data_IF_322726463296
#
_entry.id   IF_322726463296
#
_cell.length_a   1.000
_cell.length_b   1.000
_cell.length_c   1.000
_cell.angle_alpha   90.00
_cell.angle_beta   90.00
_cell.angle_gamma   90.00
#
_symmetry.space_group_name_H-M   'P 1'
#
loop_
_entity.id
_entity.type
_entity.pdbx_description
1 polymer ?
#
# COMPACT_ATOMS: atom_id res chain seq x y z
N UNK A 1 14.50 -10.73 24.91
CA UNK A 1 13.85 -9.38 24.73
C UNK A 1 12.71 -9.71 24.15
N UNK A 2 11.57 -9.55 24.74
CA UNK A 2 10.24 -10.39 24.57
C UNK A 2 9.49 -9.74 24.85
N UNK A 3 9.46 -7.70 24.13
CA UNK A 3 8.38 -7.19 24.66
C UNK A 3 7.63 -6.26 23.06
N UNK A 4 6.27 -6.51 23.00
CA UNK A 4 5.71 -5.90 22.26
C UNK A 4 4.89 -6.60 21.16
N UNK A 5 4.92 -7.97 20.99
CA UNK A 5 3.86 -7.81 20.32
C UNK A 5 2.33 -8.69 21.52
N UNK A 6 1.70 -7.48 21.49
CA UNK A 6 0.22 -7.78 22.19
C UNK A 6 -0.30 -8.95 20.62
N UNK A 7 -0.19 -10.26 20.93
CA UNK A 7 -0.38 -11.15 19.93
C UNK A 7 -1.67 -11.14 19.71
N UNK A 8 -2.58 -10.81 19.00
CA UNK A 8 -3.95 -11.20 19.13
C UNK A 8 -4.31 -12.94 18.48
N UNK A 9 -4.99 -12.94 19.26
CA UNK A 9 -5.24 -14.85 19.29
C UNK A 9 -5.37 -14.78 17.75
N UNK A 10 -4.93 -16.25 16.95
CA UNK A 10 -5.60 -16.57 15.64
C UNK A 10 -7.43 -16.55 15.64
N UNK A 11 -7.76 -16.46 17.35
CA UNK A 11 -9.34 -16.46 16.84
C UNK A 11 -9.96 -15.10 17.06
N UNK A 12 -9.05 -14.30 17.07
CA UNK A 12 -9.83 -12.62 17.42
C UNK A 12 -9.77 -12.32 16.17
N UNK A 13 -8.62 -12.90 14.89
CA UNK A 13 -8.16 -12.03 13.57
C UNK A 13 -9.69 -12.97 12.84
N UNK A 14 -10.14 -14.34 12.94
CA UNK A 14 -11.33 -15.10 12.33
C UNK A 14 -12.03 -13.78 12.47
N UNK A 15 -12.54 -13.59 14.03
CA UNK A 15 -13.39 -12.98 14.36
C UNK A 15 -13.82 -11.36 13.94
N UNK A 16 -12.59 -11.49 13.70
CA UNK A 16 -12.28 -9.65 13.50
C UNK A 16 -12.94 -9.45 11.78
N UNK A 17 -12.63 -10.17 10.68
CA UNK A 17 -12.71 -10.63 9.70
C UNK A 17 -13.72 -11.18 9.52
N UNK A 18 -14.35 -11.82 9.92
CA UNK A 18 -15.91 -12.25 9.56
C UNK A 18 -17.24 -11.01 9.90
N UNK A 19 -16.51 -10.35 11.24
CA UNK A 19 -17.31 -9.07 11.58
C UNK A 19 -17.46 -7.93 10.55
N UNK A 20 -16.26 -7.81 9.75
CA UNK A 20 -15.85 -7.11 8.75
C UNK A 20 -16.41 -7.49 7.55
N UNK A 21 -16.56 -8.48 6.95
CA UNK A 21 -17.52 -8.88 6.29
C UNK A 21 -19.00 -9.15 6.04
N UNK A 22 -19.24 -8.96 6.87
CA UNK A 22 -20.56 -9.06 7.78
C UNK A 22 -21.36 -7.65 7.37
N UNK A 23 -20.48 -6.56 8.20
CA UNK A 23 -20.51 -5.42 7.73
C UNK A 23 -20.76 -4.71 6.19
N UNK A 24 -19.72 -5.22 5.34
CA UNK A 24 -19.39 -4.84 4.12
C UNK A 24 -20.78 -5.13 3.14
N UNK A 25 -21.56 -6.69 3.49
CA UNK A 25 -22.75 -7.64 2.66
C UNK A 25 -24.02 -7.14 3.09
N UNK A 26 -23.60 -5.96 4.19
CA UNK A 26 -24.84 -5.12 4.75
C UNK A 26 -24.53 -3.48 4.14
N UNK A 27 -23.63 -3.50 3.65
CA UNK A 27 -23.71 -1.69 3.11
C UNK A 27 -23.15 -0.97 4.58
N UNK A 28 -22.67 -1.40 5.37
CA UNK A 28 -22.17 -0.79 6.62
C UNK A 28 -20.50 -0.43 6.99
N UNK A 29 -20.24 0.09 5.74
CA UNK A 29 -18.80 0.42 5.22
C UNK A 29 -18.13 1.64 6.49
N UNK A 30 -19.36 2.14 7.02
CA UNK A 30 -18.06 2.95 8.05
C UNK A 30 -17.85 2.06 8.97
N UNK A 31 -18.99 1.43 9.57
CA UNK A 31 -18.89 0.36 10.53
C UNK A 31 -17.88 -0.35 10.23
N UNK A 32 -17.32 -1.27 9.68
CA UNK A 32 -16.18 -1.86 8.81
C UNK A 32 -15.00 -1.48 8.97
N UNK A 33 -15.01 -0.34 8.44
CA UNK A 33 -13.77 1.17 8.66
C UNK A 33 -14.04 1.43 10.15
N UNK A 34 -14.77 1.39 10.98
CA UNK A 34 -14.55 1.79 12.65
C UNK A 34 -13.83 0.61 13.29
N UNK A 35 -14.25 -0.46 13.18
CA UNK A 35 -13.93 -1.75 13.23
C UNK A 35 -12.42 -1.62 13.19
N UNK A 36 -11.64 -1.70 11.79
CA UNK A 36 -10.31 -2.14 11.74
C UNK A 36 -9.56 -0.53 12.08
N UNK A 37 -10.17 0.67 12.42
CA UNK A 37 -9.42 1.91 12.96
C UNK A 37 -9.25 1.20 14.33
N UNK A 38 -10.26 0.86 15.01
CA UNK A 38 -10.38 0.35 15.83
C UNK A 38 -8.91 -0.93 16.46
N UNK A 39 -8.96 -1.94 15.53
CA UNK A 39 -7.91 -3.19 15.30
C UNK A 39 -6.19 -1.95 15.68
N UNK A 40 -6.45 -1.11 14.51
CA UNK A 40 -4.90 0.01 14.11
C UNK A 40 -4.54 0.19 15.08
N UNK A 41 -5.73 0.98 15.64
CA UNK A 41 -4.75 1.90 17.04
C UNK A 41 -4.66 1.29 18.20
N UNK A 42 -4.95 -0.17 18.46
CA UNK A 42 -4.46 -0.77 19.04
C UNK A 42 -2.99 -1.54 18.69
N UNK A 43 -2.55 -0.92 18.28
CA UNK A 43 -1.02 -1.42 17.95
C UNK A 43 -1.45 -2.75 16.93
N UNK A 44 -2.58 -3.52 16.61
CA UNK A 44 -2.65 -4.76 15.80
C UNK A 44 -1.63 -4.51 14.46
N UNK A 45 -0.92 -6.02 14.21
CA UNK A 45 -0.07 -5.69 13.29
C UNK A 45 -0.35 -7.14 12.68
N UNK A 46 -1.51 -7.76 12.60
CA UNK A 46 -1.82 -9.16 11.37
C UNK A 46 -1.71 -8.79 10.18
N UNK A 47 -1.38 -9.12 9.19
CA UNK A 47 -0.84 -8.77 7.65
C UNK A 47 -2.33 -9.16 7.16
N UNK A 48 -2.78 -9.95 7.31
CA UNK A 48 -4.61 -10.35 7.33
C UNK A 48 -5.09 -9.29 7.15
N UNK A 49 -5.30 -8.64 8.42
CA UNK A 49 -6.60 -8.22 8.97
C UNK A 49 -5.71 -6.47 8.64
N UNK A 50 -4.37 -6.24 8.47
CA UNK A 50 -4.16 -4.43 7.57
C UNK A 50 -4.17 -4.64 6.34
N UNK A 51 -3.84 -5.98 5.54
CA UNK A 51 -4.04 -6.13 4.32
C UNK A 51 -5.65 -5.39 3.44
N UNK A 52 -6.86 -6.37 4.65
CA UNK A 52 -7.97 -5.62 4.36
C UNK A 52 -8.24 -4.32 4.82
N UNK A 53 -7.87 -4.02 5.74
CA UNK A 53 -8.11 -2.53 6.26
C UNK A 53 -7.73 -1.53 5.01
N UNK A 54 -6.54 -1.95 4.62
CA UNK A 54 -6.21 -0.60 3.23
C UNK A 54 -6.79 -0.87 2.68
N UNK A 55 -7.09 -2.37 1.83
CA UNK A 55 -8.32 -2.38 0.43
C UNK A 55 -9.69 -1.55 1.16
N UNK A 56 -9.95 -1.49 1.80
CA UNK A 56 -11.05 -0.78 2.65
C UNK A 56 -11.21 0.80 1.76
N UNK A 57 -10.10 1.21 2.56
CA UNK A 57 -9.41 2.79 2.70
C UNK A 57 -9.42 2.96 1.10
N UNK A 58 -8.41 2.37 0.57
CA UNK A 58 -8.17 2.35 -1.03
C UNK A 58 -9.88 2.55 -2.01
N UNK A 59 -10.44 1.80 -1.33
CA UNK A 59 -11.82 1.83 -2.14
C UNK A 59 -12.65 3.02 -1.73
N UNK A 60 -12.26 3.46 -0.36
CA UNK A 60 -12.99 4.86 -0.22
C UNK A 60 -12.18 6.07 0.02
N UNK A 61 -11.19 6.05 -1.20
CA UNK A 61 -9.64 6.64 -1.40
C UNK A 61 -9.75 7.63 -0.28
N UNK A 62 -9.76 6.95 1.04
CA UNK A 62 -8.67 7.95 2.40
C UNK A 62 -7.50 7.67 2.30
N UNK A 63 -6.33 7.86 1.12
CA UNK A 63 -4.95 7.73 0.69
C UNK A 63 -4.34 7.91 1.83
N UNK A 64 -4.28 8.94 2.79
CA UNK A 64 -3.39 9.35 4.03
C UNK A 64 -3.09 8.18 4.89
N UNK A 65 -4.87 7.48 5.34
CA UNK A 65 -4.68 6.75 6.27
C UNK A 65 -4.37 5.46 5.47
N UNK A 66 -4.89 4.86 4.45
CA UNK A 66 -4.11 4.13 3.49
C UNK A 66 -2.25 4.04 3.29
N UNK A 67 -2.00 4.93 3.37
CA UNK A 67 -0.54 5.16 3.35
C UNK A 67 0.10 4.67 4.58
N UNK A 68 -0.31 5.12 5.75
CA UNK A 68 0.02 4.97 7.21
C UNK A 68 -0.04 3.04 7.59
N UNK A 69 -1.26 2.44 6.96
CA UNK A 69 -1.42 0.79 7.18
C UNK A 69 -0.72 0.47 6.47
N UNK A 70 0.03 0.75 5.10
CA UNK A 70 0.41 0.02 4.29
C UNK A 70 2.24 0.14 4.93
N UNK A 71 2.27 1.44 5.08
CA UNK A 71 3.51 1.70 5.88
C UNK A 71 4.15 0.27 7.03
N UNK A 72 3.25 0.19 7.78
CA UNK A 72 3.02 -1.04 8.94
C UNK A 72 3.23 -1.99 8.04
N UNK A 73 1.94 -2.42 7.28
CA UNK A 73 1.96 -3.80 6.72
C UNK A 73 3.54 -3.88 5.74
N UNK A 74 4.16 -3.60 4.64
CA UNK A 74 5.07 -3.78 4.33
C UNK A 74 6.31 -3.89 4.99
N UNK A 75 6.38 -3.27 6.61
CA UNK A 75 7.38 -3.77 7.61
C UNK A 75 7.77 -4.66 8.04
N UNK A 76 6.28 -5.77 8.11
CA UNK A 76 5.95 -6.73 8.59
C UNK A 76 6.42 -8.50 7.92
N UNK A 77 6.94 -7.58 6.49
CA UNK A 77 7.66 -8.68 6.01
C UNK A 77 9.29 -8.29 5.54
N UNK A 78 10.40 -8.97 5.79
CA UNK A 78 11.35 -9.11 5.36
C UNK A 78 12.17 -9.04 4.31
N UNK A 79 11.86 -9.91 3.63
CA UNK A 79 11.81 -10.28 1.95
C UNK A 79 11.31 -11.23 1.27
N UNK A 80 11.60 -11.00 -0.11
CA UNK A 80 10.82 -12.21 -0.94
C UNK A 80 9.40 -11.62 -1.39
N UNK A 81 9.06 -12.70 -2.29
CA UNK A 81 7.43 -11.81 -3.61
C UNK A 81 6.62 -11.59 -2.40
N UNK A 82 6.21 -11.97 -1.51
CA UNK A 82 5.38 -11.20 -0.33
C UNK A 82 5.77 -9.57 -0.01
N UNK A 83 6.55 -9.41 0.70
CA UNK A 83 7.43 -7.88 0.49
C UNK A 83 7.29 -7.18 -0.38
N UNK A 84 7.98 -7.83 -1.70
CA UNK A 84 8.04 -6.62 -2.99
C UNK A 84 6.39 -6.12 -3.50
N UNK A 85 5.61 -7.39 -3.39
CA UNK A 85 4.28 -6.37 -3.67
C UNK A 85 3.68 -5.65 -2.51
N UNK A 86 3.91 -6.01 -1.49
CA UNK A 86 3.67 -5.03 -0.71
C UNK A 86 4.44 -3.46 -0.85
N UNK A 87 5.40 -3.43 -1.24
CA UNK A 87 6.03 -2.11 -1.57
C UNK A 87 5.78 -1.52 -2.70
N UNK A 88 5.19 -2.13 -3.74
CA UNK A 88 4.84 -1.99 -4.83
C UNK A 88 3.22 -1.12 -4.47
N UNK A 89 2.73 -1.76 -4.12
CA UNK A 89 1.52 -0.89 -3.21
C UNK A 89 2.08 -0.23 -2.41
N UNK A 90 2.49 0.34 -1.71
CA UNK A 90 3.05 1.34 -0.69
C UNK A 90 3.30 2.38 -1.91
N UNK A 91 4.15 2.36 -2.75
CA UNK A 91 4.67 3.39 -4.14
C UNK A 91 3.12 3.47 -4.71
N UNK A 92 2.60 2.85 -4.72
CA UNK A 92 0.98 3.43 -5.68
C UNK A 92 0.20 4.13 -4.70
N UNK A 93 0.02 3.79 -3.71
CA UNK A 93 -0.78 4.51 -2.54
C UNK A 93 0.27 6.31 -1.99
N UNK A 94 1.78 5.94 -2.05
CA UNK A 94 2.27 7.13 -2.15
C UNK A 94 2.05 8.16 -3.25
N UNK A 95 1.54 7.70 -4.85
CA UNK A 95 1.39 8.47 -5.74
C UNK A 95 -0.20 9.08 -5.60
N UNK A 96 -1.15 8.10 -5.44
CA UNK A 96 -2.15 8.53 -5.20
C UNK A 96 -2.44 9.87 -4.04
N UNK A 97 -1.28 10.06 -3.04
CA UNK A 97 -1.35 10.38 -1.92
C UNK A 97 -0.57 11.58 -2.37
N UNK A 98 0.01 12.10 -3.57
CA UNK A 98 0.62 12.24 -3.82
C UNK A 98 0.24 13.60 -5.02
N UNK A 99 -0.47 12.62 -5.61
CA UNK A 99 -1.21 13.43 -6.84
C UNK A 99 -2.82 14.58 -5.75
N UNK A 100 -2.88 14.72 -4.88
CA UNK A 100 -3.70 15.04 -4.02
C UNK A 100 -2.67 16.68 -3.09
N UNK A 101 -1.52 16.72 -3.92
CA UNK A 101 -0.53 17.27 -3.04
C UNK A 101 0.36 17.89 -4.68
N UNK A 102 -0.67 18.04 -5.57
CA UNK A 102 -0.05 18.55 -6.90
C UNK A 102 -0.65 20.61 -6.94
N UNK A 103 -0.28 21.07 -5.87
CA UNK A 103 0.02 22.25 -5.85
C UNK A 103 1.25 22.92 -5.69
N UNK A 104 2.18 22.02 -4.77
CA UNK A 104 3.45 22.30 -4.02
C UNK A 104 4.07 21.59 -4.53
N UNK A 105 4.91 21.17 -5.69
CA UNK A 105 6.24 20.14 -6.13
C UNK A 105 7.14 20.89 -5.08
N UNK A 106 7.21 20.00 -4.12
CA UNK A 106 9.07 19.33 -3.40
C UNK A 106 9.50 18.07 -3.86
N UNK A 107 10.74 18.51 -4.85
CA UNK A 107 11.14 17.65 -5.28
C UNK A 107 12.07 16.34 -4.54
N UNK A 108 11.73 16.29 -3.64
CA UNK A 108 12.89 15.92 -2.81
C UNK A 108 12.17 14.21 -2.64
N UNK A 109 10.80 13.99 -2.63
CA UNK A 109 10.29 12.44 -2.11
C UNK A 109 9.76 11.71 -3.51
N UNK A 110 9.77 11.63 -4.62
CA UNK A 110 9.91 11.62 -5.67
C UNK A 110 10.63 10.53 -6.21
N UNK A 111 12.44 11.09 -5.43
CA UNK A 111 13.48 9.73 -5.67
C UNK A 111 13.30 8.77 -4.87
N UNK A 112 12.33 8.91 -3.22
CA UNK A 112 12.92 7.78 -2.72
C UNK A 112 11.88 6.76 -3.40
N UNK A 113 10.62 7.30 -3.91
CA UNK A 113 9.34 6.09 -4.32
C UNK A 113 10.19 5.44 -5.83
N UNK A 114 10.79 6.47 -6.91
CA UNK A 114 11.42 5.97 -8.04
C UNK A 114 12.33 5.18 -7.39
N UNK A 115 13.14 5.07 -6.43
CA UNK A 115 14.19 4.03 -6.00
C UNK A 115 13.63 3.28 -5.74
N UNK A 116 12.77 3.17 -4.97
CA UNK A 116 11.83 1.73 -4.27
C UNK A 116 11.08 0.63 -5.35
N UNK A 117 11.06 1.70 -6.47
CA UNK A 117 9.81 0.67 -7.32
C UNK A 117 10.99 0.16 -8.13
N UNK A 118 12.56 0.48 -8.76
CA UNK A 118 13.55 -0.09 -9.37
C UNK A 118 14.05 -1.33 -8.67
N UNK A 119 13.57 -1.84 -7.56
CA UNK A 119 13.94 -2.89 -6.64
C UNK A 119 13.21 -4.04 -6.53
N UNK A 120 11.55 -3.77 -6.79
CA UNK A 120 10.42 -4.56 -6.79
C UNK A 120 9.92 -4.34 -8.36
N UNK A 121 10.46 -6.27 -8.85
CA UNK A 121 10.20 -6.35 -10.33
C UNK A 121 7.99 -7.31 -10.02
N UNK A 122 7.73 -5.78 -9.86
CA UNK A 122 6.44 -6.40 -10.26
C UNK A 122 5.31 -5.96 -11.49
N UNK A 123 4.22 -6.55 -12.16
CA UNK A 123 3.20 -6.14 -12.62
C UNK A 123 2.59 -5.02 -12.33
N UNK A 124 2.92 -4.28 -11.87
CA UNK A 124 1.50 -3.30 -10.92
C UNK A 124 1.54 -1.96 -12.61
N UNK A 125 0.87 -2.02 -13.43
CA UNK A 125 1.10 -0.98 -14.46
C UNK A 125 1.26 0.21 -13.88
N UNK A 126 0.20 0.93 -12.66
CA UNK A 126 0.63 2.19 -12.47
C UNK A 126 1.19 2.32 -11.61
N UNK A 127 2.31 1.64 -11.02
CA UNK A 127 3.69 1.86 -10.38
C UNK A 127 4.42 1.85 -11.06
N UNK A 128 4.29 1.17 -12.51
CA UNK A 128 5.80 1.73 -13.18
C UNK A 128 5.26 2.66 -14.25
N UNK A 129 4.53 3.07 -14.37
CA UNK A 129 3.75 4.32 -15.31
C UNK A 129 3.84 5.36 -14.42
N UNK A 130 3.56 5.44 -13.06
CA UNK A 130 4.65 6.59 -11.94
C UNK A 130 6.01 6.22 -12.09
N UNK A 131 6.74 5.37 -12.35
CA UNK A 131 8.20 5.18 -12.41
C UNK A 131 8.55 5.64 -13.51
N UNK A 132 7.68 5.87 -14.64
CA UNK A 132 8.40 5.95 -16.11
C UNK A 132 8.30 7.47 -15.89
N UNK A 133 6.94 8.49 -15.42
CA UNK A 133 6.82 9.73 -15.51
C UNK A 133 8.00 10.75 -14.61
N UNK A 134 8.39 9.40 -13.28
CA UNK A 134 9.11 10.16 -12.74
C UNK A 134 11.49 10.16 -13.43
N UNK A 135 11.03 8.94 -13.89
CA UNK A 135 12.69 9.04 -15.08
C UNK A 135 12.38 10.30 -16.15
N UNK A 136 11.24 10.16 -16.56
CA UNK A 136 10.93 11.43 -17.42
C UNK A 136 11.51 12.61 -16.96
N UNK A 137 10.84 13.02 -15.69
CA UNK A 137 11.23 14.32 -15.01
C UNK A 137 12.18 14.68 -15.06
N UNK A 138 13.43 13.27 -14.96
CA UNK A 138 14.63 13.71 -14.14
C UNK A 138 15.44 13.58 -15.38
N UNK A 139 15.22 13.67 -17.09
CA UNK A 139 15.41 13.52 -18.64
C UNK A 139 16.21 12.00 -18.96
N UNK A 140 15.40 10.93 -17.63
CA UNK A 140 15.91 9.32 -18.36
C UNK A 140 14.70 8.85 -18.92
N UNK A 141 14.59 9.48 -20.05
CA UNK A 141 13.31 9.22 -21.09
C UNK A 141 13.84 7.99 -21.60
N UNK A 142 14.81 7.33 -22.33
CA UNK A 142 14.99 5.94 -22.37
C UNK A 142 14.63 4.70 -21.31
N UNK A 143 14.71 5.15 -20.10
CA UNK A 143 14.57 4.20 -19.13
C UNK A 143 13.38 3.92 -18.63
N UNK A 144 12.43 5.19 -18.63
CA UNK A 144 11.18 5.35 -18.33
C UNK A 144 10.62 4.59 -19.52
N UNK A 145 10.50 5.00 -20.74
CA UNK A 145 10.00 3.77 -21.90
C UNK A 145 10.55 2.41 -21.95
N UNK A 146 11.50 1.79 -21.56
CA UNK A 146 12.11 0.74 -21.36
C UNK A 146 11.30 -0.26 -19.83
N UNK A 147 11.24 0.54 -18.93
CA UNK A 147 10.46 0.41 -17.84
C UNK A 147 9.01 0.28 -18.47
N UNK A 148 8.16 1.21 -19.22
CA UNK A 148 6.83 0.58 -19.99
C UNK A 148 6.87 0.02 -20.98
N UNK A 149 7.72 -0.44 -21.77
CA UNK A 149 7.60 -1.36 -22.51
C UNK A 149 7.95 -2.73 -21.97
N UNK A 150 8.72 -3.02 -21.30
CA UNK A 150 8.91 -4.55 -20.15
C UNK A 150 7.56 -4.85 -19.08
N UNK A 151 6.77 -3.55 -19.08
CA UNK A 151 5.05 -3.96 -19.00
C UNK A 151 3.85 -4.39 -19.73
N UNK A 152 4.13 -3.94 -21.43
CA UNK A 152 3.60 -4.55 -21.99
C UNK A 152 3.88 -5.74 -22.54
N UNK A 153 5.49 -6.42 -22.68
CA UNK A 153 5.56 -7.42 -23.24
C UNK A 153 5.57 -8.87 -22.00
N UNK A 154 4.65 -8.68 -21.47
CA UNK A 154 4.91 -9.43 -20.04
C UNK A 154 3.31 -9.96 -19.87
N UNK A 155 2.19 -9.76 -21.07
CA UNK A 155 0.76 -10.06 -20.96
C UNK A 155 0.96 -11.43 -22.03
#
# INVERSE_FOLDING_TARGET
>A
MHRRARVFDEEDVRLILALANDYDKAGRLDDELALYREYFKKEGKNALLLGSFRNLLVRLEKWDEALDVQSVLSRSFQKGDRREREVAFLVGIKYESGGNWSGKVNRTREDDCSVALSRSITPFVPARIALSEAQDSEGRGKEALETLLEGWSRD
#
